data_IF_000386408272
#
_entry.id   IF_000386408272
#
_cell.length_a   1.000
_cell.length_b   1.000
_cell.length_c   1.000
_cell.angle_alpha   90.00
_cell.angle_beta   90.00
_cell.angle_gamma   90.00
#
_symmetry.space_group_name_H-M   'P 1'
#
loop_
_entity.id
_entity.type
_entity.pdbx_description
1 polymer ?
#
# COMPACT_ATOMS: atom_id res chain seq x y z
N UNK A 1 -16.34 6.64 23.37
CA UNK A 1 -16.35 5.95 22.28
C UNK A 1 -15.39 5.58 21.25
N UNK A 2 -15.16 4.70 21.51
CA UNK A 2 -13.72 3.70 21.04
C UNK A 2 -13.86 3.75 19.39
N UNK A 3 -13.39 4.71 18.88
CA UNK A 3 -13.14 5.27 17.20
C UNK A 3 -12.55 3.33 16.70
N UNK A 4 -13.17 2.91 16.28
CA UNK A 4 -12.60 1.33 15.38
C UNK A 4 -11.60 1.38 14.07
N UNK A 5 -10.89 1.36 14.12
CA UNK A 5 -9.97 1.82 12.52
C UNK A 5 -10.68 1.37 11.65
N UNK A 6 -10.92 2.13 10.68
CA UNK A 6 -11.64 2.09 9.51
C UNK A 6 -10.39 1.53 8.76
N UNK A 7 -11.08 0.47 8.36
CA UNK A 7 -10.25 -0.24 7.78
C UNK A 7 -10.76 0.18 5.84
N UNK A 8 -10.04 0.20 4.63
CA UNK A 8 -10.10 0.37 3.03
C UNK A 8 -9.27 -0.74 2.89
N UNK A 9 -10.37 -1.54 1.32
CA UNK A 9 -9.28 -2.60 0.69
C UNK A 9 -9.47 -2.10 -0.50
N UNK A 10 -8.31 -1.94 -1.22
CA UNK A 10 -8.28 -1.81 -2.41
C UNK A 10 -7.60 -2.82 -3.46
N UNK A 11 -8.38 -2.96 -4.46
CA UNK A 11 -7.67 -3.72 -5.47
C UNK A 11 -7.64 -3.22 -6.95
N UNK A 12 -6.13 -2.90 -6.92
CA UNK A 12 -5.55 -2.27 -8.02
C UNK A 12 -5.48 -3.38 -8.95
N UNK A 13 -5.50 -2.96 -10.35
CA UNK A 13 -5.21 -3.75 -12.13
C UNK A 13 -3.60 -3.46 -12.35
N UNK A 14 -3.17 -4.55 -12.92
CA UNK A 14 -1.61 -4.08 -13.06
C UNK A 14 -1.31 -2.99 -13.99
N UNK A 15 0.18 -2.05 -13.52
CA UNK A 15 0.40 -1.22 -13.40
C UNK A 15 -0.65 0.31 -13.33
N UNK A 16 -1.48 -0.28 -12.48
CA UNK A 16 -2.43 0.86 -11.60
C UNK A 16 -1.66 1.70 -10.70
N UNK A 17 -1.74 2.69 -10.10
CA UNK A 17 -1.15 3.33 -8.90
C UNK A 17 -2.72 3.51 -8.20
N UNK A 18 -2.08 3.29 -6.86
CA UNK A 18 -3.36 4.15 -5.33
C UNK A 18 -2.35 4.98 -4.77
N UNK A 19 -2.57 6.30 -4.89
CA UNK A 19 -2.33 7.88 -4.43
C UNK A 19 -3.37 7.75 -3.08
N UNK A 20 -3.00 8.14 -1.55
CA UNK A 20 -3.49 8.64 -0.60
C UNK A 20 -3.27 9.59 0.45
N UNK A 21 -3.56 10.48 0.54
CA UNK A 21 -2.97 11.42 1.89
C UNK A 21 -3.29 10.89 3.25
N UNK A 22 -2.10 10.64 4.24
CA UNK A 22 -2.42 10.36 5.64
C UNK A 22 -2.39 11.88 5.84
N UNK A 23 -4.13 11.57 6.60
CA UNK A 23 -4.47 12.71 7.08
C UNK A 23 -4.03 13.15 8.35
N UNK A 24 -4.31 13.59 10.01
CA UNK A 24 -4.53 13.70 10.83
C UNK A 24 -3.70 12.26 11.49
N UNK A 25 -3.95 11.22 11.07
CA UNK A 25 -3.69 9.81 12.08
C UNK A 25 -2.83 8.94 11.22
N UNK A 26 -1.68 8.76 11.78
CA UNK A 26 -1.32 7.28 11.03
C UNK A 26 -1.94 6.65 10.49
N UNK A 27 -1.87 6.04 9.27
CA UNK A 27 -2.42 4.79 8.13
C UNK A 27 -1.37 3.35 8.15
N UNK A 28 -1.53 2.83 8.36
CA UNK A 28 -0.86 1.23 8.76
C UNK A 28 -1.44 0.50 7.50
N UNK A 29 -0.94 0.14 6.18
CA UNK A 29 -0.88 -0.50 4.88
C UNK A 29 -0.04 -1.69 4.86
N UNK A 30 -1.18 -2.81 4.43
CA UNK A 30 -0.86 -4.26 4.14
C UNK A 30 -0.85 -4.55 2.86
N UNK A 31 0.07 -5.22 2.05
CA UNK A 31 -0.29 -6.14 0.88
C UNK A 31 -0.51 -7.55 1.08
N UNK A 32 -2.27 -7.81 0.84
CA UNK A 32 -2.43 -8.90 0.83
C UNK A 32 -2.17 -9.97 -0.13
N UNK A 33 -2.09 -9.17 -1.44
CA UNK A 33 -2.18 -10.39 -2.16
C UNK A 33 -1.06 -9.51 -3.63
N UNK A 34 -0.55 -10.20 -4.27
CA UNK A 34 0.22 -9.91 -5.44
C UNK A 34 1.87 -9.17 -5.56
N UNK A 35 2.51 -8.30 -6.01
CA UNK A 35 2.94 -7.03 -5.99
C UNK A 35 3.16 -6.00 -5.70
N UNK A 36 3.98 -4.99 -5.06
CA UNK A 36 3.44 -3.18 -5.31
C UNK A 36 4.72 -2.85 -4.50
N UNK A 37 4.81 -1.78 -4.87
CA UNK A 37 5.61 -0.88 -3.93
C UNK A 37 5.21 0.22 -3.73
N UNK A 38 6.31 0.91 -2.94
CA UNK A 38 6.04 2.69 -2.77
C UNK A 38 7.33 2.93 -2.30
N UNK A 39 7.02 4.00 -3.69
CA UNK A 39 8.57 4.78 -3.58
C UNK A 39 9.56 4.16 -4.27
N UNK A 40 9.53 3.12 -5.29
CA UNK A 40 10.89 2.05 -5.52
C UNK A 40 10.74 1.45 -4.32
N UNK A 41 10.45 0.71 -3.21
CA UNK A 41 10.86 -0.06 -2.55
C UNK A 41 9.61 -1.30 -2.60
N UNK A 42 9.77 -2.07 -2.78
CA UNK A 42 9.34 -3.45 -3.18
C UNK A 42 8.30 -4.09 -1.64
N UNK A 43 6.91 -3.59 -1.24
CA UNK A 43 6.81 -4.57 -0.60
C UNK A 43 6.35 -5.93 0.11
N UNK A 44 6.44 -6.35 0.76
CA UNK A 44 6.91 -7.52 1.97
C UNK A 44 5.12 -7.91 2.16
N UNK A 45 4.78 -9.40 1.60
CA UNK A 45 3.58 -9.95 1.85
C UNK A 45 2.81 -9.75 3.28
N UNK A 46 1.67 -9.27 3.72
CA UNK A 46 1.48 -9.33 5.01
C UNK A 46 2.44 -8.77 5.90
N UNK A 47 2.89 -7.95 5.37
CA UNK A 47 3.96 -6.81 6.36
C UNK A 47 3.11 -5.55 6.36
N UNK A 48 2.83 -5.04 8.11
CA UNK A 48 2.67 -3.77 8.24
C UNK A 48 3.61 -3.22 7.75
N UNK A 49 3.19 -1.59 7.27
CA UNK A 49 3.90 -0.18 6.97
C UNK A 49 2.88 0.90 7.83
N UNK A 50 3.70 1.11 8.62
CA UNK A 50 3.14 2.48 9.35
C UNK A 50 3.75 3.48 8.49
N UNK A 51 2.89 4.54 8.09
CA UNK A 51 2.95 6.17 7.60
C UNK A 51 2.23 7.41 8.38
N UNK A 52 3.21 8.08 9.18
CA UNK A 52 2.97 9.12 9.50
C UNK A 52 2.17 10.03 9.14
N UNK A 53 1.61 10.87 9.78
CA UNK A 53 0.41 12.18 9.27
C UNK A 53 1.03 12.75 7.94
N UNK A 54 0.63 13.87 7.51
CA UNK A 54 1.19 14.44 6.28
C UNK A 54 2.22 14.11 5.34
N UNK A 55 1.75 12.60 4.95
CA UNK A 55 2.54 12.49 3.63
C UNK A 55 1.54 11.58 2.43
N UNK A 56 1.96 12.00 1.32
CA UNK A 56 1.60 11.90 0.17
C UNK A 56 2.15 10.32 0.05
N UNK A 57 1.49 9.41 -0.09
CA UNK A 57 2.13 7.91 -0.35
C UNK A 57 1.58 7.48 -1.90
N UNK A 58 2.22 6.69 -2.74
CA UNK A 58 2.12 6.18 -3.81
C UNK A 58 2.35 5.08 -4.02
N UNK A 59 1.65 4.32 -4.28
CA UNK A 59 1.49 2.71 -4.11
C UNK A 59 1.63 2.08 -5.90
N UNK A 60 2.29 1.65 -6.70
CA UNK A 60 2.03 1.84 -7.53
C UNK A 60 1.79 -0.92 -7.96
N UNK A 61 1.04 -1.31 -8.42
CA UNK A 61 1.03 -2.30 -8.76
C UNK A 61 1.95 -2.79 -9.85
N UNK A 62 3.06 -4.33 -9.66
CA UNK A 62 3.42 -4.43 -10.97
C UNK A 62 2.81 -5.33 -11.84
N UNK A 63 2.61 -4.97 -12.83
CA UNK A 63 2.33 -6.29 -13.75
C UNK A 63 3.22 -7.51 -13.71
N UNK A 64 3.77 -8.46 -13.39
CA UNK A 64 4.02 -9.45 -13.30
C UNK A 64 5.94 -9.70 -13.58
N UNK A 65 6.34 -9.31 -12.65
CA UNK A 65 8.14 -9.80 -12.80
C UNK A 65 8.63 -10.68 -13.40
N UNK A 66 8.91 -10.48 -14.67
CA UNK A 66 9.04 -12.09 -15.20
C UNK A 66 10.03 -12.87 -14.05
N UNK A 67 9.78 -14.44 -14.61
CA UNK A 67 10.79 -15.52 -13.39
C UNK A 67 11.75 -15.45 -14.62
N UNK A 68 13.08 -14.96 -14.02
CA UNK A 68 14.64 -15.26 -14.29
C UNK A 68 14.61 -16.69 -14.44
N UNK A 69 14.68 -17.90 -15.54
CA UNK A 69 15.42 -18.90 -15.24
C UNK A 69 16.97 -18.76 -14.63
#
# INVERSE_FOLDING_TARGET
MTDEPKVQEFTLKEDHELRFEVGSTEVVLELLQGRAEVFGTELEMHKKYAFPPSKFILLYKHSRIGSVR
#
